data_IF_391209839971
#
_entry.id   IF_391209839971
#
_cell.length_a   1.000
_cell.length_b   1.000
_cell.length_c   1.000
_cell.angle_alpha   90.00
_cell.angle_beta   90.00
_cell.angle_gamma   90.00
#
_symmetry.space_group_name_H-M   'P 1'
#
loop_
_entity.id
_entity.type
_entity.pdbx_description
1 polymer ?
#
# COMPACT_ATOMS: atom_id res chain seq x y z
N UNK A 1 50.16 -32.61 7.72
CA UNK A 1 50.34 -31.63 7.30
C UNK A 1 49.35 -31.19 6.20
N UNK A 2 48.00 -31.86 6.59
CA UNK A 2 46.85 -31.29 5.82
C UNK A 2 46.14 -29.48 6.36
N UNK A 3 45.95 -29.27 7.82
CA UNK A 3 45.31 -28.37 8.51
C UNK A 3 46.02 -27.08 8.06
N UNK A 4 47.61 -26.91 7.81
CA UNK A 4 47.62 -25.66 7.63
C UNK A 4 47.82 -25.17 6.22
N UNK A 5 47.68 -26.28 4.78
CA UNK A 5 47.46 -26.18 4.04
C UNK A 5 45.66 -25.31 3.53
N UNK A 6 44.76 -25.93 4.88
CA UNK A 6 43.86 -25.84 4.47
C UNK A 6 43.17 -24.10 5.07
N UNK A 7 44.29 -23.95 6.18
CA UNK A 7 43.99 -22.40 6.88
C UNK A 7 44.45 -21.32 5.81
N UNK A 8 45.63 -21.86 4.74
CA UNK A 8 46.56 -21.25 3.86
C UNK A 8 45.33 -20.74 2.43
N UNK A 9 44.73 -21.58 2.36
CA UNK A 9 43.65 -21.71 1.44
C UNK A 9 42.07 -20.35 1.62
N UNK A 10 42.05 -20.91 2.87
CA UNK A 10 40.95 -19.93 3.60
C UNK A 10 41.66 -18.56 3.55
N UNK A 11 42.67 -18.78 4.26
CA UNK A 11 43.31 -16.77 4.14
C UNK A 11 43.41 -16.20 2.69
N UNK A 12 44.21 -17.13 2.14
CA UNK A 12 43.71 -16.39 0.52
C UNK A 12 42.21 -16.24 -0.28
N UNK A 13 41.40 -16.90 0.34
CA UNK A 13 39.73 -17.06 -0.19
C UNK A 13 39.23 -15.66 0.36
N UNK A 14 39.33 -15.00 1.77
CA UNK A 14 39.24 -14.04 2.79
C UNK A 14 39.77 -13.04 1.81
N UNK A 15 41.12 -13.10 1.74
CA UNK A 15 42.24 -11.79 1.31
C UNK A 15 41.23 -11.26 -0.17
N UNK A 16 40.95 -12.81 -0.85
CA UNK A 16 40.43 -12.10 -2.46
C UNK A 16 38.74 -11.62 -2.14
N UNK A 17 38.05 -12.16 -1.23
CA UNK A 17 36.55 -11.25 -1.24
C UNK A 17 36.72 -9.96 -0.45
N UNK A 18 37.47 -9.91 0.28
CA UNK A 18 38.10 -8.96 0.96
C UNK A 18 38.57 -8.04 -0.60
N UNK A 19 39.35 -7.91 -1.07
CA UNK A 19 40.04 -7.19 -2.17
C UNK A 19 38.90 -6.80 -3.22
N UNK A 20 38.15 -7.54 -3.62
CA UNK A 20 36.58 -7.61 -4.25
C UNK A 20 35.65 -6.99 -3.80
N UNK A 21 35.37 -6.87 -2.39
CA UNK A 21 34.90 -5.86 -1.96
C UNK A 21 35.37 -4.64 -1.86
N UNK A 22 36.60 -4.48 -2.00
CA UNK A 22 37.21 -2.87 -1.88
C UNK A 22 37.34 -2.26 -3.08
N UNK A 23 37.28 -3.06 -4.16
CA UNK A 23 37.25 -2.82 -5.61
C UNK A 23 36.53 -2.12 -5.80
N UNK A 24 35.20 -3.05 -5.17
CA UNK A 24 33.75 -2.72 -5.52
C UNK A 24 33.36 -1.23 -5.04
N UNK A 25 34.02 -0.92 -3.71
CA UNK A 25 33.58 0.19 -2.99
C UNK A 25 34.50 1.59 -3.90
N UNK A 26 35.71 1.22 -4.44
CA UNK A 26 36.47 2.26 -4.90
C UNK A 26 35.63 2.73 -6.24
N UNK A 27 35.31 1.79 -6.96
CA UNK A 27 34.52 2.04 -8.52
C UNK A 27 33.59 2.65 -8.16
N UNK A 28 32.57 2.81 -6.90
CA UNK A 28 31.08 3.42 -6.35
C UNK A 28 31.47 4.82 -5.85
N UNK A 29 32.81 5.21 -5.26
CA UNK A 29 33.73 6.35 -4.75
C UNK A 29 33.95 7.11 -6.00
N UNK A 30 34.49 6.37 -7.36
CA UNK A 30 34.40 6.95 -8.50
C UNK A 30 33.28 7.35 -8.88
N UNK A 31 32.56 6.65 -9.11
CA UNK A 31 31.16 7.14 -9.65
C UNK A 31 30.13 7.89 -8.63
N UNK A 32 30.22 8.23 -8.25
CA UNK A 32 29.87 9.09 -7.15
C UNK A 32 30.31 10.75 -7.28
N UNK A 33 31.90 10.69 -7.85
CA UNK A 33 32.67 11.88 -7.85
C UNK A 33 32.88 12.48 -9.24
N UNK A 34 31.68 11.42 -10.14
CA UNK A 34 31.60 11.68 -11.17
C UNK A 34 30.10 12.07 -11.58
N UNK A 35 29.14 12.48 -10.80
CA UNK A 35 27.92 12.88 -10.56
C UNK A 35 28.59 14.31 -11.20
N UNK A 36 27.81 14.66 -12.15
CA UNK A 36 27.96 16.13 -12.64
C UNK A 36 26.80 16.82 -11.83
N UNK A 37 26.94 18.37 -12.13
CA UNK A 37 26.12 19.30 -12.07
C UNK A 37 24.86 19.35 -12.49
N UNK A 38 24.58 18.66 -13.65
CA UNK A 38 23.75 18.57 -14.63
C UNK A 38 22.97 16.94 -13.76
N UNK A 39 23.49 15.77 -13.58
CA UNK A 39 22.98 14.76 -12.78
C UNK A 39 22.44 15.29 -11.21
N UNK A 40 22.38 16.20 -10.67
CA UNK A 40 21.82 16.59 -9.33
C UNK A 40 21.08 17.69 -9.78
N UNK A 41 21.23 18.26 -10.95
CA UNK A 41 20.25 19.20 -11.04
C UNK A 41 18.36 18.29 -11.68
N UNK A 42 19.39 17.41 -12.46
CA UNK A 42 17.58 16.26 -12.61
C UNK A 42 17.50 15.70 -11.72
N UNK A 43 17.98 15.19 -10.61
CA UNK A 43 17.52 14.64 -9.73
C UNK A 43 16.64 15.84 -8.94
N UNK A 44 16.89 16.78 -8.45
CA UNK A 44 16.21 17.85 -8.12
C UNK A 44 14.80 17.87 -8.74
N UNK A 45 15.21 18.09 -9.95
CA UNK A 45 14.05 18.41 -10.97
C UNK A 45 12.42 17.34 -10.22
N UNK A 46 13.50 15.98 -10.60
CA UNK A 46 13.03 14.95 -10.22
C UNK A 46 12.24 14.67 -9.08
N UNK A 47 12.47 15.29 -7.90
CA UNK A 47 12.08 15.14 -6.17
C UNK A 47 10.89 16.40 -6.59
N UNK A 48 11.22 17.55 -7.11
CA UNK A 48 10.09 18.80 -7.14
C UNK A 48 9.07 18.57 -7.74
N UNK A 49 9.22 17.64 -8.93
CA UNK A 49 8.02 17.13 -9.43
C UNK A 49 7.02 16.08 -8.74
N UNK A 50 8.03 14.96 -8.07
CA UNK A 50 7.29 14.22 -7.50
C UNK A 50 6.28 14.97 -6.37
N UNK A 51 7.31 15.96 -5.82
CA UNK A 51 6.55 17.01 -4.59
C UNK A 51 5.21 17.70 -5.03
N UNK A 52 5.36 18.38 -6.35
CA UNK A 52 4.59 19.07 -6.47
C UNK A 52 3.34 18.08 -6.77
N UNK A 53 3.59 16.74 -7.71
CA UNK A 53 2.35 15.98 -8.08
C UNK A 53 1.59 15.25 -6.64
N UNK A 54 2.33 14.97 -5.70
CA UNK A 54 1.62 14.61 -4.48
C UNK A 54 1.02 15.68 -3.58
N UNK A 55 1.49 17.25 -3.93
CA UNK A 55 1.03 17.90 -3.42
C UNK A 55 -0.86 18.56 -4.20
N UNK A 56 -0.44 18.10 -5.06
CA UNK A 56 -1.82 18.77 -5.89
C UNK A 56 -2.78 17.23 -5.81
N UNK A 57 -2.58 15.77 -5.46
CA UNK A 57 -3.22 15.01 -5.13
C UNK A 57 -3.95 14.88 -3.97
N UNK A 58 -2.76 15.75 -2.44
CA UNK A 58 -3.75 15.86 -1.30
C UNK A 58 -4.62 17.14 -1.55
N UNK A 59 -4.00 17.90 -2.48
CA UNK A 59 -5.13 19.17 -2.60
C UNK A 59 -6.85 18.76 -3.08
N UNK A 60 -6.34 17.67 -4.31
CA UNK A 60 -7.79 16.82 -4.96
C UNK A 60 -8.30 16.78 -3.63
N UNK A 61 -7.70 15.70 -3.03
CA UNK A 61 -8.16 14.41 -2.08
C UNK A 61 -9.19 15.23 -0.79
N UNK A 62 -8.38 16.40 -0.29
CA UNK A 62 -9.26 17.60 0.59
C UNK A 62 -10.50 18.02 0.45
N UNK A 63 -10.11 18.53 -1.30
CA UNK A 63 -11.80 19.13 -2.34
C UNK A 63 -12.46 18.22 -1.97
N UNK A 64 -12.42 16.70 -2.45
CA UNK A 64 -13.30 15.79 -2.07
C UNK A 64 -13.51 15.59 -0.80
N UNK A 65 -13.27 16.04 0.08
CA UNK A 65 -13.75 15.52 1.22
C UNK A 65 -12.93 14.75 2.38
N UNK A 66 -12.09 14.05 1.74
CA UNK A 66 -10.86 13.08 2.59
C UNK A 66 -10.61 14.33 3.54
N UNK A 67 -9.64 13.12 4.27
CA UNK A 67 -9.34 13.63 5.83
C UNK A 67 -10.63 14.00 7.16
N UNK A 68 -11.62 13.19 6.54
CA UNK A 68 -12.88 13.64 7.36
C UNK A 68 -13.96 12.58 7.24
N UNK A 69 -14.36 12.21 8.70
CA UNK A 69 -15.13 11.16 8.30
C UNK A 69 -16.83 11.80 8.15
N UNK A 70 -17.34 11.35 7.37
CA UNK A 70 -18.62 12.23 6.88
C UNK A 70 -19.90 11.21 6.48
N UNK A 71 -21.23 11.86 7.05
CA UNK A 71 -22.37 10.64 6.69
C UNK A 71 -22.86 11.08 5.31
N UNK A 72 -23.22 10.44 4.69
CA UNK A 72 -23.72 10.43 3.18
C UNK A 72 -25.59 10.26 3.21
N UNK A 73 -26.03 11.39 2.54
CA UNK A 73 -27.32 11.77 3.63
C UNK A 73 -28.35 10.91 2.26
N UNK A 74 -27.79 10.15 1.32
CA UNK A 74 -28.86 9.55 0.40
C UNK A 74 -28.00 8.25 -0.32
N UNK A 75 -28.83 7.25 -0.96
CA UNK A 75 -28.33 6.04 -1.52
C UNK A 75 -27.30 6.86 -3.14
N UNK A 76 -28.07 7.63 -3.53
CA UNK A 76 -27.53 8.31 -4.72
C UNK A 76 -26.10 8.77 -4.65
N UNK A 77 -25.90 9.70 -3.62
CA UNK A 77 -25.02 10.45 -3.22
C UNK A 77 -23.49 9.13 -3.07
N UNK A 78 -24.05 8.55 -2.78
CA UNK A 78 -22.81 6.99 -2.46
C UNK A 78 -22.38 6.69 -4.07
N UNK A 79 -23.04 6.55 -4.50
CA UNK A 79 -22.30 6.54 -6.07
C UNK A 79 -21.53 7.58 -6.62
N UNK A 80 -21.77 8.95 -6.38
CA UNK A 80 -21.03 10.03 -6.69
C UNK A 80 -19.51 9.78 -6.02
N UNK A 81 -19.59 9.65 -4.28
CA UNK A 81 -18.78 9.74 -3.84
C UNK A 81 -17.66 8.28 -4.11
N UNK A 82 -18.26 7.27 -4.54
CA UNK A 82 -17.37 6.28 -5.24
C UNK A 82 -16.71 6.78 -6.39
N UNK A 83 -17.38 7.55 -7.35
CA UNK A 83 -16.85 7.37 -8.55
C UNK A 83 -15.58 8.31 -8.27
N UNK A 84 -16.05 9.56 -7.46
CA UNK A 84 -14.87 10.62 -7.50
C UNK A 84 -13.68 10.61 -6.57
N UNK A 85 -14.02 9.21 -5.87
CA UNK A 85 -12.41 8.84 -5.37
C UNK A 85 -11.90 7.61 -5.38
N UNK A 86 -10.43 7.33 -5.69
CA UNK A 86 -10.08 5.65 -6.43
C UNK A 86 -10.54 4.70 -4.54
N UNK A 87 -10.15 5.37 -3.83
CA UNK A 87 -10.43 4.73 -2.01
C UNK A 87 -11.53 4.99 -1.48
N UNK A 88 -12.37 4.30 -1.39
CA UNK A 88 -13.41 4.66 -0.07
C UNK A 88 -14.00 3.45 0.88
N UNK A 89 -13.77 3.83 2.46
CA UNK A 89 -14.31 2.96 2.86
C UNK A 89 -15.72 3.47 3.52
N UNK A 90 -17.09 2.94 3.39
CA UNK A 90 -18.31 2.91 3.81
C UNK A 90 -18.29 2.12 4.61
N UNK A 91 -18.40 2.92 5.74
CA UNK A 91 -19.61 2.08 7.40
C UNK A 91 -20.78 2.43 7.07
N UNK A 92 -21.29 1.37 6.70
CA UNK A 92 -23.21 0.68 6.52
C UNK A 92 -23.08 0.48 8.39
N UNK A 93 -24.09 1.48 8.92
CA UNK A 93 -24.73 1.67 10.32
C UNK A 93 -26.24 1.71 10.71
N UNK A 94 -25.82 1.75 12.09
CA UNK A 94 -27.29 1.78 12.50
C UNK A 94 -27.42 2.40 13.79
N UNK A 95 -28.13 3.23 14.29
CA UNK A 95 -27.75 3.62 15.72
C UNK A 95 -27.80 2.34 16.86
N UNK A 96 -27.01 1.92 17.29
CA UNK A 96 -26.38 0.65 18.30
C UNK A 96 -25.01 1.40 18.62
N UNK A 97 -24.48 0.57 19.86
CA UNK A 97 -23.07 0.43 20.49
C UNK A 97 -22.21 -0.28 19.48
N UNK A 98 -21.87 -0.94 18.52
CA UNK A 98 -21.16 -1.89 18.01
C UNK A 98 -20.75 -0.46 16.70
N UNK A 99 -21.61 0.40 15.94
CA UNK A 99 -21.57 1.30 15.33
C UNK A 99 -20.78 2.00 15.75
N UNK A 100 -21.10 2.63 16.92
CA UNK A 100 -20.22 3.86 17.63
C UNK A 100 -18.77 3.89 17.73
N UNK A 101 -18.77 2.31 18.36
CA UNK A 101 -17.40 1.92 18.04
C UNK A 101 -16.10 2.30 17.31
N UNK A 102 -16.96 1.78 15.86
CA UNK A 102 -16.90 2.15 14.51
C UNK A 102 -16.27 3.24 14.14
N UNK A 103 -17.16 4.13 14.49
CA UNK A 103 -17.36 5.60 13.97
C UNK A 103 -16.09 6.12 14.76
N UNK A 104 -15.90 5.69 15.79
CA UNK A 104 -14.31 6.17 16.58
C UNK A 104 -13.36 5.95 15.97
N UNK A 105 -13.09 4.53 15.92
CA UNK A 105 -11.95 4.16 14.90
C UNK A 105 -11.48 5.15 13.82
N UNK A 106 -12.70 4.99 12.64
CA UNK A 106 -12.64 5.64 11.62
C UNK A 106 -12.26 7.14 11.47
N UNK A 107 -13.04 7.69 12.34
CA UNK A 107 -12.65 9.08 12.55
C UNK A 107 -11.10 9.36 13.06
N UNK A 108 -10.29 8.71 13.39
CA UNK A 108 -8.84 9.01 14.00
C UNK A 108 -8.20 8.71 12.57
N UNK A 109 -8.66 7.56 11.85
CA UNK A 109 -8.21 7.20 11.03
C UNK A 109 -8.30 7.68 9.38
N UNK A 110 -9.37 8.66 9.38
CA UNK A 110 -9.81 9.55 8.48
C UNK A 110 -8.67 10.94 8.59
N UNK A 111 -8.26 11.29 9.69
CA UNK A 111 -7.33 12.34 9.40
C UNK A 111 -5.67 11.54 9.12
N UNK A 112 -5.28 11.04 9.88
CA UNK A 112 -3.82 9.95 8.99
C UNK A 112 -3.93 9.91 7.90
N UNK A 113 -5.28 8.86 7.03
CA UNK A 113 -4.86 8.38 5.65
C UNK A 113 -6.18 9.04 5.10
N UNK A 114 -5.48 10.52 4.40
CA UNK A 114 -6.07 11.14 3.59
C UNK A 114 -5.98 10.82 2.25
N UNK A 115 -5.60 9.82 1.58
CA UNK A 115 -5.50 8.93 0.41
C UNK A 115 -7.36 8.44 -0.09
N UNK A 116 -7.49 8.17 1.16
CA UNK A 116 -8.58 7.33 1.32
C UNK A 116 -9.86 8.03 1.73
N UNK A 117 -11.01 8.16 1.44
CA UNK A 117 -11.92 8.27 1.47
C UNK A 117 -12.86 7.66 2.94
N UNK A 118 -13.06 8.22 3.68
CA UNK A 118 -13.90 7.74 4.83
C UNK A 118 -15.52 7.97 4.46
N UNK A 119 -16.22 7.34 5.24
CA UNK A 119 -17.50 8.06 5.06
C UNK A 119 -18.64 6.83 5.74
N UNK A 120 -19.68 7.14 6.19
CA UNK A 120 -20.91 6.65 6.55
C UNK A 120 -22.34 6.67 6.08
N UNK A 121 -22.90 5.51 5.89
CA UNK A 121 -24.45 5.50 5.34
C UNK A 121 -24.99 4.84 6.29
N UNK A 122 -26.26 5.01 6.94
CA UNK A 122 -27.30 4.48 7.87
C UNK A 122 -28.01 3.55 6.68
N UNK A 123 -27.77 2.24 7.23
CA UNK A 123 -28.43 1.06 5.98
C UNK A 123 -29.59 0.98 6.41
N UNK A 124 -30.92 1.33 7.45
CA UNK A 124 -31.99 1.61 7.63
C UNK A 124 -32.80 2.53 6.60
N UNK A 125 -31.83 3.55 6.39
CA UNK A 125 -32.42 4.70 5.43
C UNK A 125 -32.01 4.43 4.10
N UNK A 126 -31.54 3.20 4.23
CA UNK A 126 -30.48 3.11 2.33
C UNK A 126 -30.70 1.32 2.46
N UNK A 127 -31.77 1.51 1.81
CA UNK A 127 -32.12 -0.42 1.97
C UNK A 127 -31.97 -0.98 0.51
N UNK A 128 -31.87 -0.09 -0.81
CA UNK A 128 -31.49 -0.68 -2.08
C UNK A 128 -29.71 -0.84 -1.90
N UNK A 129 -29.26 -0.41 -1.28
CA UNK A 129 -27.43 -0.46 -1.10
C UNK A 129 -27.19 -1.37 -0.20
N UNK A 130 -28.22 -1.19 0.81
CA UNK A 130 -27.85 -2.72 2.13
C UNK A 130 -28.27 -4.27 0.98
N UNK A 131 -29.23 -4.30 0.50
CA UNK A 131 -29.71 -4.83 -0.39
C UNK A 131 -28.13 -5.68 -1.60
N UNK A 132 -28.46 -4.65 -2.41
CA UNK A 132 -27.56 -4.93 -3.62
C UNK A 132 -25.72 -4.94 -2.95
N UNK A 133 -25.89 -4.90 -1.97
CA UNK A 133 -24.42 -4.95 -1.23
C UNK A 133 -24.32 -6.23 -0.37
N UNK A 134 -25.69 -6.71 0.24
CA UNK A 134 -25.78 -7.86 0.74
C UNK A 134 -25.13 -7.51 2.67
N UNK A 135 -25.40 -6.67 3.06
CA UNK A 135 -24.99 -6.11 4.15
C UNK A 135 -26.15 -6.75 5.34
N UNK A 136 -25.77 -7.63 5.63
CA UNK A 136 -27.01 -8.63 6.66
C UNK A 136 -26.74 -8.61 8.17
N UNK A 137 -25.18 -8.28 8.44
CA UNK A 137 -24.58 -7.74 9.53
C UNK A 137 -24.06 -6.24 10.24
N UNK A 138 -24.23 -5.38 11.43
CA UNK A 138 -24.02 -4.13 11.44
C UNK A 138 -22.60 -4.38 12.77
N UNK A 139 -21.93 -3.13 12.56
CA UNK A 139 -21.73 -2.65 11.62
C UNK A 139 -20.76 -3.46 10.67
N UNK A 140 -20.94 -2.58 8.79
CA UNK A 140 -20.01 -3.71 8.16
C UNK A 140 -19.18 -2.42 7.10
N UNK A 141 -18.18 -2.58 6.87
CA UNK A 141 -17.30 -1.53 6.44
C UNK A 141 -16.85 -1.86 4.83
N UNK A 142 -17.93 -1.71 3.96
CA UNK A 142 -17.16 -2.24 2.57
C UNK A 142 -16.17 -1.50 1.81
N UNK A 143 -15.49 -1.95 1.78
CA UNK A 143 -13.97 -1.64 0.96
C UNK A 143 -14.01 -1.62 -0.36
N UNK A 144 -14.40 -0.29 -1.05
CA UNK A 144 -14.31 0.22 -2.26
C UNK A 144 -13.06 0.58 -2.53
N UNK A 145 -12.32 -0.11 -3.85
CA UNK A 145 -11.36 0.80 -4.79
C UNK A 145 -11.61 0.38 -6.25
N UNK A 146 -11.66 1.63 -6.91
CA UNK A 146 -11.95 1.92 -8.34
C UNK A 146 -12.93 2.05 -8.73
N UNK A 147 -13.95 2.31 -7.94
CA UNK A 147 -15.27 1.96 -8.15
C UNK A 147 -16.06 0.92 -8.53
N UNK A 148 -15.20 -0.30 -7.41
CA UNK A 148 -15.42 -1.89 -7.43
C UNK A 148 -15.56 -2.18 -5.72
N UNK A 149 -16.69 -2.59 -5.00
CA UNK A 149 -16.29 -3.41 -3.55
C UNK A 149 -15.39 -4.62 -4.02
N UNK A 150 -14.19 -4.15 -3.27
CA UNK A 150 -13.46 -5.15 -3.39
C UNK A 150 -13.42 -6.62 -1.80
N UNK A 151 -13.52 -5.57 -0.89
CA UNK A 151 -13.16 -6.48 0.18
C UNK A 151 -14.64 -6.00 1.06
N UNK A 152 -14.87 -6.61 2.02
CA UNK A 152 -15.69 -6.36 3.53
C UNK A 152 -15.17 -6.36 4.58
N UNK A 153 -15.40 -5.86 5.95
CA UNK A 153 -15.06 -6.03 6.87
C UNK A 153 -16.62 -5.81 7.67
N UNK A 154 -17.01 -7.21 8.25
CA UNK A 154 -18.05 -7.64 8.80
C UNK A 154 -18.04 -7.69 10.39
N UNK A 155 -18.43 -7.04 11.44
CA UNK A 155 -18.51 -6.61 12.61
C UNK A 155 -17.19 -6.61 13.17
N UNK A 156 -16.79 -7.25 14.37
CA UNK A 156 -15.72 -7.01 14.72
C UNK A 156 -14.93 -8.59 14.86
N UNK A 157 -15.46 -9.54 14.22
CA UNK A 157 -14.71 -11.07 14.04
C UNK A 157 -13.36 -11.17 13.09
N UNK A 158 -13.44 -10.61 12.73
CA UNK A 158 -11.82 -9.81 11.62
C UNK A 158 -10.50 -9.11 12.91
N UNK A 159 -11.37 -8.44 13.85
CA UNK A 159 -10.91 -7.30 14.69
C UNK A 159 -11.01 -8.31 16.32
N UNK A 160 -10.49 -9.56 16.16
CA UNK A 160 -10.79 -10.05 17.58
C UNK A 160 -11.78 -10.53 18.13
N UNK A 161 -13.09 -10.44 17.49
CA UNK A 161 -13.98 -10.49 17.99
C UNK A 161 -15.07 -9.62 19.03
N UNK A 162 -14.00 -8.94 19.81
CA UNK A 162 -14.67 -8.05 20.88
C UNK A 162 -14.31 -6.42 20.33
N UNK A 163 -14.75 -5.20 21.28
CA UNK A 163 -15.33 -4.36 21.21
C UNK A 163 -13.89 -3.23 21.41
N UNK A 164 -12.91 -3.56 22.34
CA UNK A 164 -12.25 -3.33 22.75
C UNK A 164 -10.67 -3.36 21.76
N UNK A 165 -10.84 -3.81 20.51
CA UNK A 165 -10.06 -4.03 19.38
C UNK A 165 -9.15 -2.39 18.93
N UNK A 166 -7.87 -1.78 19.05
CA UNK A 166 -7.12 -0.95 18.55
C UNK A 166 -7.32 -0.34 17.62
N UNK A 167 -7.11 0.86 17.14
CA UNK A 167 -7.07 1.77 15.62
C UNK A 167 -6.19 1.04 14.92
N UNK A 168 -4.92 0.38 15.20
CA UNK A 168 -4.03 -0.36 14.24
C UNK A 168 -4.68 -1.60 13.88
N UNK A 169 -5.18 -2.15 14.60
CA UNK A 169 -5.97 -3.80 14.40
C UNK A 169 -6.58 -3.46 13.19
N UNK A 170 -7.21 -2.39 12.91
CA UNK A 170 -8.21 -1.87 11.97
C UNK A 170 -7.47 -0.83 10.82
N UNK A 171 -6.19 -0.46 11.22
CA UNK A 171 -5.81 -0.08 10.29
C UNK A 171 -4.95 -1.10 9.43
N UNK A 172 -4.26 -2.13 10.31
CA UNK A 172 -3.95 -3.20 9.43
C UNK A 172 -4.45 -4.11 8.35
N UNK A 173 -5.77 -4.11 8.89
CA UNK A 173 -6.82 -4.81 8.25
C UNK A 173 -7.20 -4.02 7.00
N UNK A 174 -7.07 -2.63 7.09
CA UNK A 174 -7.87 -2.04 5.76
C UNK A 174 -6.20 -1.80 4.97
N UNK A 175 -5.59 -2.04 5.35
CA UNK A 175 -3.58 -2.00 4.59
C UNK A 175 -3.75 -3.45 3.55
N UNK A 176 -3.99 -4.50 4.78
CA UNK A 176 -4.16 -5.60 4.22
C UNK A 176 -5.18 -5.57 2.99
N UNK A 177 -6.37 -5.11 2.81
CA UNK A 177 -7.35 -4.57 1.92
C UNK A 177 -6.56 -3.70 0.82
N UNK A 178 -5.36 -3.30 0.91
CA UNK A 178 -5.18 -1.96 0.20
C UNK A 178 -5.71 -0.80 -0.21
N UNK A 179 -6.65 -0.57 0.61
CA UNK A 179 -7.57 0.80 1.17
C UNK A 179 -6.88 1.77 1.35
N UNK A 180 -6.02 1.75 2.44
CA UNK A 180 -5.26 2.75 2.90
C UNK A 180 -3.11 2.57 2.66
N UNK A 181 -2.79 3.14 3.13
CA UNK A 181 -1.01 3.14 2.87
C UNK A 181 -0.68 3.03 4.46
N UNK A 182 0.24 2.10 5.08
CA UNK A 182 0.52 2.11 6.09
C UNK A 182 2.03 2.99 5.90
N UNK A 183 2.20 3.57 7.67
CA UNK A 183 3.57 3.92 7.48
C UNK A 183 4.66 3.66 7.07
N UNK A 184 5.46 4.28 6.00
CA UNK A 184 6.47 3.37 5.74
C UNK A 184 6.27 2.86 4.19
N UNK A 185 5.57 2.52 3.81
CA UNK A 185 4.74 1.78 2.73
C UNK A 185 5.22 3.25 1.40
N UNK A 186 4.35 4.05 1.89
CA UNK A 186 4.78 4.96 1.09
C UNK A 186 5.60 5.63 0.45
N UNK A 187 6.79 5.66 0.82
CA UNK A 187 7.89 5.78 0.34
C UNK A 187 8.67 4.38 -0.33
N UNK A 188 8.25 3.10 0.00
CA UNK A 188 9.06 2.21 -0.39
C UNK A 188 8.45 1.88 -1.77
N UNK A 189 6.78 2.01 -2.02
CA UNK A 189 6.25 1.92 -3.25
C UNK A 189 6.79 2.80 -4.66
N UNK A 190 6.95 3.94 -4.15
CA UNK A 190 7.87 4.99 -4.91
C UNK A 190 9.01 4.43 -5.64
N UNK A 191 9.95 3.71 -4.76
CA UNK A 191 11.26 3.17 -4.88
C UNK A 191 11.11 2.39 -5.93
N UNK A 192 10.21 1.36 -5.66
CA UNK A 192 9.68 0.12 -6.72
C UNK A 192 9.67 0.49 -7.87
N UNK A 193 8.66 1.32 -8.18
CA UNK A 193 7.45 1.68 -9.01
C UNK A 193 8.94 2.20 -10.37
N UNK A 194 10.24 2.73 -10.07
CA UNK A 194 10.79 3.03 -11.16
C UNK A 194 11.76 1.53 -12.01
N UNK A 195 11.84 0.41 -11.24
CA UNK A 195 12.37 -0.39 -11.11
C UNK A 195 12.04 -1.41 -12.60
N UNK A 196 10.62 -1.62 -13.02
CA UNK A 196 10.01 -2.02 -14.16
C UNK A 196 10.58 -1.99 -15.32
N UNK A 197 11.78 -1.80 -16.00
CA UNK A 197 11.53 -1.57 -17.41
C UNK A 197 12.78 -2.94 -17.59
N UNK A 198 11.64 -3.94 -18.33
CA UNK A 198 12.54 -4.65 -19.20
C UNK A 198 13.21 -5.75 -19.68
N UNK A 199 13.04 -7.07 -18.92
CA UNK A 199 14.08 -8.32 -18.69
C UNK A 199 12.87 -9.25 -20.00
N UNK A 200 13.20 -9.23 -21.33
CA UNK A 200 12.65 -9.99 -21.90
C UNK A 200 13.76 -10.85 -22.64
N UNK A 201 14.37 -11.67 -22.20
CA UNK A 201 15.07 -12.37 -22.59
C UNK A 201 14.21 -13.65 -23.36
N UNK A 202 14.42 -13.96 -24.61
CA UNK A 202 14.26 -14.91 -25.47
C UNK A 202 15.52 -15.91 -25.52
N UNK A 203 15.74 -16.97 -25.00
CA UNK A 203 16.63 -17.78 -25.87
C UNK A 203 16.19 -18.97 -25.67
N UNK A 204 16.33 -19.68 -26.96
CA UNK A 204 16.04 -21.12 -27.28
C UNK A 204 17.36 -21.97 -26.94
N UNK A 205 16.99 -23.31 -26.97
CA UNK A 205 18.07 -24.20 -27.37
C UNK A 205 16.83 -25.48 -27.28
N UNK A 206 17.03 -26.37 -28.44
CA UNK A 206 16.46 -27.57 -28.99
C UNK A 206 17.26 -28.36 -28.47
N UNK A 207 16.45 -30.01 -28.49
CA UNK A 207 17.61 -30.98 -28.65
C UNK A 207 18.25 -31.83 -27.58
N UNK A 208 18.37 -32.97 -27.29
CA UNK A 208 17.53 -33.84 -27.55
C UNK A 208 17.46 -35.35 -26.73
N UNK A 209 16.81 -35.64 -27.34
CA UNK A 209 16.55 -38.01 -26.83
C UNK A 209 17.00 -38.09 -25.21
N UNK A 210 16.57 -39.39 -24.67
CA UNK A 210 15.76 -40.82 -25.26
C UNK A 210 15.43 -41.07 -24.47
N UNK A 211 13.98 -41.40 -24.12
CA UNK A 211 13.39 -42.89 -24.30
C UNK A 211 13.24 -44.06 -23.41
N UNK A 212 12.31 -44.73 -23.04
CA UNK A 212 11.92 -46.05 -22.34
C UNK A 212 11.72 -46.19 -21.18
N UNK A 213 11.29 -45.99 -20.16
CA UNK A 213 9.69 -46.89 -19.88
C UNK A 213 8.96 -46.81 -18.81
#
# INVERSE_FOLDING_TARGET
MEKGKIEEVIEKQVLTVAQAVEDKIDEEIAALDRLDSDDLEALRERRLQQMKKMAEKRSRWISLGHSQYSEIPSEKDFFSVVKASERVVCHFYRENWPCKVMDKHLSLLAQQHIETRFVKLNAEKSPFLAEKLKIVVLPTLAVIKNAKVDNYVVGFDELGGTDEFSTEELEERLAKAQVIFLEGESSLNHARSGAQTKRSVRQSTREDSSDSE
#
